data_IF_519201544705
#
_entry.id   IF_519201544705
#
_cell.length_a   1.000
_cell.length_b   1.000
_cell.length_c   1.000
_cell.angle_alpha   90.00
_cell.angle_beta   90.00
_cell.angle_gamma   90.00
#
_symmetry.space_group_name_H-M   'P 1'
#
loop_
_entity.id
_entity.type
_entity.pdbx_description
1 polymer ?
#
# COMPACT_ATOMS: atom_id res chain seq x y z
N UNK A 1 -16.45 40.99 25.16
CA UNK A 1 -17.53 39.51 24.78
C UNK A 1 -16.43 38.81 23.48
N UNK A 2 -15.84 37.65 24.08
CA UNK A 2 -14.77 36.77 23.87
C UNK A 2 -14.88 36.56 22.07
N UNK A 3 -13.87 36.93 21.67
CA UNK A 3 -13.55 35.98 20.21
C UNK A 3 -12.16 34.94 20.55
N UNK A 4 -12.59 33.90 20.40
CA UNK A 4 -11.56 32.62 20.80
C UNK A 4 -10.50 32.79 19.32
N UNK A 5 -9.27 32.53 19.59
CA UNK A 5 -8.47 32.22 18.66
C UNK A 5 -8.81 31.34 18.21
N UNK A 6 -8.63 30.91 17.09
CA UNK A 6 -8.87 29.23 15.81
C UNK A 6 -7.41 28.46 16.04
N UNK A 7 -8.14 27.47 16.97
CA UNK A 7 -6.76 26.54 17.30
C UNK A 7 -6.42 25.79 15.93
N UNK A 8 -5.39 26.36 15.19
CA UNK A 8 -4.88 25.72 14.06
C UNK A 8 -4.19 24.72 14.15
N UNK A 9 -4.93 23.34 13.95
CA UNK A 9 -4.26 22.35 14.15
C UNK A 9 -2.79 22.09 13.84
N UNK A 10 -1.99 21.27 14.15
CA UNK A 10 -0.80 21.18 13.90
C UNK A 10 -0.79 20.31 12.65
N UNK A 11 -1.46 19.68 12.01
CA UNK A 11 -1.31 19.16 10.95
C UNK A 11 -1.95 19.70 9.25
N UNK A 12 -1.97 20.99 9.47
CA UNK A 12 -2.16 21.92 8.41
C UNK A 12 -0.65 22.59 7.63
N UNK A 13 0.52 21.86 8.89
CA UNK A 13 1.54 22.79 8.14
C UNK A 13 2.22 21.66 7.46
N UNK A 14 2.04 20.30 7.10
CA UNK A 14 2.61 19.00 7.00
C UNK A 14 2.35 18.62 5.06
N UNK A 15 1.35 19.91 4.86
CA UNK A 15 1.17 19.81 3.09
C UNK A 15 2.46 20.99 2.38
N UNK A 16 3.24 21.41 2.85
CA UNK A 16 4.28 22.38 1.58
C UNK A 16 5.55 21.83 2.58
N UNK A 17 6.09 21.32 3.45
CA UNK A 17 7.91 20.70 3.33
C UNK A 17 7.76 19.96 3.16
N UNK A 18 9.31 20.02 1.60
CA UNK A 18 10.06 19.03 0.91
C UNK A 18 9.92 17.70 2.41
N UNK A 19 9.59 16.21 2.39
CA UNK A 19 9.94 15.24 3.19
C UNK A 19 11.22 15.04 3.88
N UNK A 20 11.14 15.06 5.27
CA UNK A 20 12.47 15.15 5.59
C UNK A 20 13.29 14.18 5.37
N UNK A 21 14.44 14.34 4.93
CA UNK A 21 15.73 13.35 4.59
C UNK A 21 15.96 12.19 5.15
N UNK A 22 15.70 12.01 6.35
CA UNK A 22 16.00 10.95 7.06
C UNK A 22 15.22 9.85 8.07
N UNK A 23 13.51 10.14 7.63
CA UNK A 23 12.90 9.49 7.92
C UNK A 23 12.23 8.29 7.18
N UNK A 24 12.03 7.28 7.65
CA UNK A 24 11.19 6.27 7.00
C UNK A 24 10.47 6.85 5.42
N UNK A 25 9.89 7.63 5.41
CA UNK A 25 9.42 8.20 4.74
C UNK A 25 10.06 8.47 3.55
N UNK A 26 11.30 9.00 3.60
CA UNK A 26 13.01 9.68 2.91
C UNK A 26 12.97 8.44 1.82
N UNK A 27 12.87 7.09 2.11
CA UNK A 27 13.72 5.41 1.42
C UNK A 27 12.77 5.81 0.46
N UNK A 28 11.33 5.47 1.37
CA UNK A 28 10.18 5.22 0.36
C UNK A 28 10.29 5.99 -1.05
N UNK A 29 10.29 7.44 -0.83
CA UNK A 29 10.26 8.62 -2.08
C UNK A 29 11.53 8.53 -2.49
N UNK A 30 12.83 7.75 -2.26
CA UNK A 30 13.45 7.74 -3.14
C UNK A 30 13.64 6.51 -3.62
N UNK A 31 12.76 5.45 -3.18
CA UNK A 31 12.74 4.29 -3.92
C UNK A 31 11.63 4.44 -5.47
N UNK A 32 10.61 5.31 -4.56
CA UNK A 32 10.04 5.96 -5.82
C UNK A 32 10.70 6.56 -6.73
N UNK A 33 11.44 7.33 -6.62
CA UNK A 33 12.60 8.20 -7.70
C UNK A 33 13.18 7.77 -8.29
N UNK A 34 13.77 5.75 -7.94
CA UNK A 34 14.20 5.26 -8.72
C UNK A 34 13.77 4.37 -9.42
N UNK A 35 12.87 4.18 -9.09
CA UNK A 35 11.66 3.50 -10.09
C UNK A 35 11.14 4.26 -10.93
N UNK A 36 10.48 5.45 -11.31
CA UNK A 36 10.23 6.51 -12.48
C UNK A 36 11.47 6.97 -13.25
N UNK A 37 12.46 6.84 -12.57
CA UNK A 37 13.85 7.00 -13.53
C UNK A 37 14.06 5.67 -14.30
N UNK A 38 14.01 4.73 -13.92
CA UNK A 38 14.21 3.55 -14.84
C UNK A 38 12.74 3.49 -15.76
N UNK A 39 11.82 4.15 -15.43
CA UNK A 39 10.59 4.02 -16.16
C UNK A 39 10.77 5.01 -17.20
N UNK A 40 11.48 5.84 -16.49
CA UNK A 40 12.15 7.17 -17.92
C UNK A 40 12.90 6.69 -18.80
N UNK A 41 13.83 5.98 -18.52
CA UNK A 41 14.59 5.17 -19.17
C UNK A 41 14.04 3.68 -19.91
N UNK A 42 12.97 3.42 -19.73
CA UNK A 42 12.16 2.00 -20.34
C UNK A 42 12.92 1.02 -19.91
N UNK A 43 13.81 0.86 -18.83
CA UNK A 43 14.86 -0.12 -18.49
C UNK A 43 13.28 -1.38 -17.87
N UNK A 44 12.82 -2.23 -18.19
CA UNK A 44 11.87 -2.66 -17.86
C UNK A 44 12.54 -4.13 -16.50
N UNK A 45 14.00 -4.29 -17.22
CA UNK A 45 14.71 -5.06 -17.10
C UNK A 45 15.13 -5.30 -15.35
N UNK A 46 15.24 -3.50 -14.92
CA UNK A 46 15.82 -3.03 -13.55
C UNK A 46 14.61 -2.89 -12.85
N UNK A 47 13.34 -2.75 -13.35
CA UNK A 47 11.55 -2.66 -12.80
C UNK A 47 11.48 -3.72 -11.94
N UNK A 48 11.81 -5.15 -12.73
CA UNK A 48 11.34 -6.12 -12.62
C UNK A 48 12.15 -6.71 -11.13
N UNK A 49 13.86 -6.49 -11.31
CA UNK A 49 14.65 -6.66 -10.63
C UNK A 49 13.87 -5.96 -9.04
N UNK A 50 13.72 -4.35 -9.07
CA UNK A 50 13.22 -3.84 -8.08
C UNK A 50 12.56 -4.69 -7.62
N UNK A 51 11.21 -5.38 -8.17
CA UNK A 51 9.97 -5.94 -7.78
C UNK A 51 10.18 -7.01 -6.98
N UNK A 52 11.17 -7.86 -7.78
CA UNK A 52 11.94 -9.14 -7.06
C UNK A 52 12.10 -8.70 -5.57
N UNK A 53 13.47 -7.93 -5.73
CA UNK A 53 14.07 -7.52 -4.56
C UNK A 53 12.80 -7.63 -3.62
N UNK A 54 12.17 -6.54 -3.29
CA UNK A 54 10.94 -6.16 -2.53
C UNK A 54 10.33 -7.05 -2.33
N UNK A 55 9.81 -8.17 -3.35
CA UNK A 55 8.96 -9.23 -3.35
C UNK A 55 9.87 -10.60 -1.82
N UNK A 56 10.91 -10.96 -2.89
CA UNK A 56 11.78 -11.69 -1.80
C UNK A 56 12.39 -11.52 -0.93
N UNK A 57 13.42 -10.92 -0.45
CA UNK A 57 14.08 -9.93 0.31
C UNK A 57 13.14 -9.00 1.21
N UNK A 58 12.47 -8.59 0.92
CA UNK A 58 10.85 -7.44 1.96
C UNK A 58 9.91 -8.32 2.66
N UNK A 59 9.36 -8.27 1.30
CA UNK A 59 7.85 -9.27 1.79
C UNK A 59 7.28 -10.22 1.97
N UNK A 60 8.27 -10.89 1.84
CA UNK A 60 8.64 -12.31 1.96
C UNK A 60 9.78 -12.92 3.21
N UNK A 61 10.10 -12.07 3.70
CA UNK A 61 11.37 -11.75 4.53
C UNK A 61 10.81 -12.52 6.05
N UNK A 62 11.62 -13.39 7.03
CA UNK A 62 11.11 -13.66 7.83
C UNK A 62 10.99 -12.99 9.08
N UNK A 63 11.97 -11.11 8.83
CA UNK A 63 11.65 -10.16 10.04
C UNK A 63 9.89 -9.25 9.68
N UNK A 64 9.52 -9.33 10.25
CA UNK A 64 8.05 -8.43 10.27
C UNK A 64 8.10 -7.13 10.21
N UNK A 65 9.06 -6.14 10.31
CA UNK A 65 9.64 -4.87 10.23
C UNK A 65 9.94 -5.03 8.54
N UNK A 66 10.60 -5.73 8.21
CA UNK A 66 11.18 -6.17 6.34
C UNK A 66 9.81 -6.14 5.61
N UNK A 67 9.01 -7.33 6.26
CA UNK A 67 7.57 -7.56 5.51
C UNK A 67 6.84 -6.07 5.44
N UNK A 68 6.67 -5.56 6.48
CA UNK A 68 5.97 -3.97 6.26
C UNK A 68 6.57 -3.16 4.96
N UNK A 69 7.98 -3.09 5.09
CA UNK A 69 8.43 -2.64 4.17
C UNK A 69 8.31 -2.74 2.71
N UNK A 70 8.73 -4.03 2.76
CA UNK A 70 8.07 -4.54 1.55
C UNK A 70 6.86 -4.43 1.06
N UNK A 71 5.83 -4.64 1.40
CA UNK A 71 4.31 -4.12 1.06
C UNK A 71 4.29 -3.26 1.01
N UNK A 72 4.66 -1.78 1.88
CA UNK A 72 4.59 -0.71 1.08
C UNK A 72 5.48 0.17 -0.10
N UNK A 73 6.90 -0.97 0.02
CA UNK A 73 7.77 -0.72 -1.16
C UNK A 73 7.44 -1.14 -2.48
N UNK A 74 6.66 -1.95 -2.25
CA UNK A 74 5.49 -2.71 -3.65
C UNK A 74 4.46 -1.66 -4.41
N UNK A 75 3.47 -1.29 -2.99
CA UNK A 75 2.58 -0.07 -3.25
C UNK A 75 3.02 1.08 -4.17
N UNK A 76 4.48 1.69 -3.47
CA UNK A 76 5.07 2.48 -3.99
C UNK A 76 5.32 2.75 -5.70
N UNK A 77 6.12 1.75 -5.95
CA UNK A 77 6.55 0.90 -6.51
C UNK A 77 5.39 0.72 -8.07
N UNK A 78 3.86 0.92 -7.64
CA UNK A 78 3.14 0.74 -8.45
C UNK A 78 2.50 2.09 -8.72
N UNK A 79 2.74 2.96 -7.50
CA UNK A 79 2.73 4.61 -7.65
C UNK A 79 3.35 4.85 -8.65
N UNK A 80 4.87 4.49 -8.50
CA UNK A 80 5.92 5.42 -9.54
C UNK A 80 5.44 4.65 -10.59
N UNK A 81 5.05 3.81 -10.73
CA UNK A 81 4.82 2.88 -12.57
C UNK A 81 3.14 3.27 -12.82
N UNK A 82 2.21 3.74 -12.33
CA UNK A 82 1.43 4.77 -12.67
C UNK A 82 0.83 3.66 -13.78
N UNK A 83 0.39 4.35 -14.97
CA UNK A 83 -0.07 3.53 -16.07
C UNK A 83 0.84 2.17 -16.45
N UNK A 84 1.76 2.04 -16.66
CA UNK A 84 2.71 1.10 -16.62
C UNK A 84 2.35 -0.10 -15.61
N UNK A 85 1.43 0.26 -14.61
CA UNK A 85 1.52 -0.92 -13.32
C UNK A 85 0.90 -2.01 -13.99
N UNK A 86 0.21 -1.77 -14.66
CA UNK A 86 -0.52 -2.82 -15.54
C UNK A 86 0.23 -4.18 -15.86
N UNK A 87 1.47 -4.00 -16.75
CA UNK A 87 2.28 -4.84 -17.40
C UNK A 87 2.86 -5.75 -16.11
N UNK A 88 3.22 -5.05 -14.62
CA UNK A 88 3.52 -5.81 -13.40
C UNK A 88 2.75 -6.23 -12.69
N UNK A 89 1.32 -6.11 -12.78
CA UNK A 89 0.28 -6.41 -11.61
C UNK A 89 0.66 -7.88 -11.23
N UNK A 90 0.65 -8.84 -12.27
CA UNK A 90 0.84 -9.86 -11.44
C UNK A 90 2.00 -10.24 -10.61
N UNK A 91 3.01 -9.73 -11.05
CA UNK A 91 4.45 -9.68 -10.27
C UNK A 91 4.49 -8.61 -8.90
N UNK A 92 3.26 -7.56 -8.65
CA UNK A 92 3.47 -6.86 -7.38
C UNK A 92 2.53 -7.49 -6.53
N UNK A 93 1.19 -8.36 -7.07
CA UNK A 93 -0.02 -8.98 -5.92
C UNK A 93 0.47 -9.94 -5.81
N UNK A 94 1.36 -11.29 -6.42
CA UNK A 94 1.48 -12.42 -6.23
C UNK A 94 1.94 -12.28 -4.96
N UNK A 95 2.95 -11.36 -4.04
CA UNK A 95 4.33 -11.39 -2.66
C UNK A 95 3.09 -11.04 -1.99
N UNK A 96 1.86 -9.70 -2.38
CA UNK A 96 0.71 -9.57 -1.23
C UNK A 96 -0.28 -10.52 -1.34
N UNK A 97 -0.20 -11.68 -2.32
CA UNK A 97 -1.41 -12.25 -1.88
C UNK A 97 -0.67 -13.30 -1.19
N UNK A 98 0.45 -13.54 -0.78
CA UNK A 98 1.26 -14.29 -0.21
C UNK A 98 1.10 -14.34 1.09
N UNK A 99 0.97 -13.26 0.96
CA UNK A 99 0.96 -12.32 2.64
C UNK A 99 -0.54 -12.30 3.28
N UNK A 100 -1.40 -12.71 2.78
CA UNK A 100 -2.55 -12.91 2.47
C UNK A 100 -2.96 -14.28 3.74
N UNK A 101 -2.09 -14.84 3.35
CA UNK A 101 -1.83 -16.44 4.46
C UNK A 101 -1.26 -16.64 5.78
N UNK A 102 -0.87 -15.14 6.16
CA UNK A 102 0.46 -15.09 6.92
C UNK A 102 -0.54 -15.38 8.49
N UNK A 103 0.33 -16.23 9.47
CA UNK A 103 -0.04 -16.35 10.82
C UNK A 103 -0.53 -14.94 11.42
N UNK A 104 0.29 -13.94 10.92
CA UNK A 104 0.00 -12.78 12.00
C UNK A 104 -0.94 -11.74 11.03
N UNK A 105 -2.31 -11.62 11.89
CA UNK A 105 -3.07 -10.51 11.54
C UNK A 105 -2.97 -9.47 11.44
N UNK A 106 -1.92 -9.00 11.89
CA UNK A 106 -1.58 -7.05 11.41
C UNK A 106 -0.71 -7.46 9.90
N UNK A 107 -0.30 -7.94 9.51
CA UNK A 107 0.40 -8.36 8.01
C UNK A 107 -0.61 -8.34 7.59
N UNK A 108 -1.26 -9.92 7.32
CA UNK A 108 -2.77 -9.44 6.51
C UNK A 108 -3.58 -8.01 6.31
N UNK A 109 -3.85 -7.44 7.40
CA UNK A 109 -4.23 -6.24 7.32
C UNK A 109 -3.25 -4.95 5.99
N UNK A 110 -1.88 -5.22 6.67
CA UNK A 110 -1.14 -4.33 5.80
C UNK A 110 -0.91 -4.84 4.47
N UNK A 111 -1.43 -5.96 4.12
CA UNK A 111 -0.98 -6.62 2.66
C UNK A 111 -2.32 -6.56 1.87
N UNK A 112 -3.90 -6.32 2.71
CA UNK A 112 -4.68 -5.82 1.79
C UNK A 112 -4.66 -4.13 1.93
N UNK A 113 -4.21 -3.52 2.63
CA UNK A 113 -3.86 -2.02 2.33
C UNK A 113 -3.22 -1.67 1.45
N UNK A 114 -1.76 -2.82 1.17
CA UNK A 114 -0.91 -2.38 -0.18
C UNK A 114 -1.60 -3.09 -1.45
N UNK A 115 -2.30 -4.01 -1.51
CA UNK A 115 -3.36 -4.55 -2.28
C UNK A 115 -4.24 -3.56 -2.96
N UNK A 116 -4.96 -2.93 -2.30
CA UNK A 116 -6.14 -1.40 -2.47
C UNK A 116 -5.01 -0.61 -3.08
N UNK A 117 -3.97 -0.78 -2.75
CA UNK A 117 -2.92 0.97 -3.40
C UNK A 117 -2.71 0.16 -4.90
N UNK A 118 -2.45 -0.72 -5.12
CA UNK A 118 -1.76 -1.24 -6.46
C UNK A 118 -3.05 -1.32 -6.96
N UNK A 119 -4.31 -2.21 -6.66
CA UNK A 119 -5.32 -2.29 -7.34
C UNK A 119 -6.04 -0.33 -7.81
N UNK A 120 -5.47 0.44 -6.76
CA UNK A 120 -6.62 1.80 -7.13
C UNK A 120 -5.68 2.48 -8.25
N UNK A 121 -4.32 2.05 -8.40
CA UNK A 121 -3.35 2.55 -9.11
C UNK A 121 -3.78 2.30 -10.62
N UNK A 122 -3.56 0.84 -10.88
CA UNK A 122 -3.74 -0.13 -12.10
C UNK A 122 -5.55 -0.50 -12.34
N UNK A 123 -6.48 0.51 -11.79
CA UNK A 123 -7.53 0.61 -12.04
C UNK A 123 -8.17 0.49 -13.71
N UNK A 124 -7.49 0.54 -14.42
CA UNK A 124 -7.42 0.39 -16.03
C UNK A 124 -7.29 -0.73 -16.47
N UNK A 125 -6.58 -1.39 -15.91
CA UNK A 125 -5.50 -3.00 -16.03
C UNK A 125 -5.81 -4.35 -15.10
N UNK A 126 -6.92 -3.77 -13.75
CA UNK A 126 -7.08 -4.81 -12.68
C UNK A 126 -7.89 -5.91 -13.50
N UNK A 127 -8.93 -5.14 -14.71
CA UNK A 127 -10.24 -6.38 -14.84
C UNK A 127 -10.52 -7.45 -15.17
N UNK A 128 -8.92 -8.08 -16.16
CA UNK A 128 -8.25 -9.12 -16.13
C UNK A 128 -7.59 -10.09 -15.26
N UNK A 129 -7.06 -9.41 -14.27
CA UNK A 129 -6.59 -9.62 -12.39
C UNK A 129 -7.56 -9.88 -12.02
N UNK A 130 -9.28 -9.51 -11.90
CA UNK A 130 -9.94 -9.77 -10.63
C UNK A 130 -10.19 -10.80 -10.30
N UNK A 131 -10.47 -12.02 -10.78
CA UNK A 131 -10.73 -13.15 -10.07
C UNK A 131 -9.86 -13.32 -9.18
N UNK A 132 -8.37 -13.34 -9.74
CA UNK A 132 -7.33 -13.61 -9.00
C UNK A 132 -7.13 -12.77 -7.61
N UNK A 133 -7.65 -11.43 -7.69
CA UNK A 133 -7.72 -10.80 -6.62
C UNK A 133 -8.42 -10.90 -5.31
N UNK A 134 -10.09 -11.22 -6.10
CA UNK A 134 -10.71 -11.09 -5.38
C UNK A 134 -10.83 -12.90 -4.80
N UNK A 135 -10.24 -14.08 -5.53
CA UNK A 135 -10.06 -15.45 -5.02
C UNK A 135 -8.62 -15.12 -3.54
N UNK A 136 -8.14 -14.09 -3.76
CA UNK A 136 -7.53 -13.69 -2.21
C UNK A 136 -7.92 -12.93 -1.47
N UNK A 137 -9.13 -12.13 -1.82
CA UNK A 137 -9.62 -11.59 -0.42
C UNK A 137 -10.10 -12.29 -0.24
N UNK A 138 -10.86 -13.34 0.06
CA UNK A 138 -12.17 -14.27 -0.14
C UNK A 138 -11.70 -15.09 1.07
N UNK A 139 -10.21 -15.11 0.71
CA UNK A 139 -9.36 -15.98 2.28
C UNK A 139 -9.24 -15.47 3.41
N UNK A 140 -8.81 -14.26 3.17
CA UNK A 140 -8.65 -13.28 4.05
C UNK A 140 -9.85 -12.89 5.05
N UNK A 141 -10.87 -13.01 4.65
CA UNK A 141 -12.33 -12.32 5.11
C UNK A 141 -11.98 -13.88 6.59
N UNK A 142 -11.95 -12.72 7.84
CA UNK A 142 -11.95 -13.80 9.03
C UNK A 142 -13.49 -14.04 9.18
N UNK A 143 -13.73 -15.84 9.82
CA UNK A 143 -14.61 -16.20 10.18
C UNK A 143 -14.83 -15.38 11.74
N UNK A 144 -15.56 -14.35 12.03
CA UNK A 144 -15.81 -13.93 13.39
C UNK A 144 -14.73 -12.91 13.77
N UNK A 145 -15.03 -11.82 14.85
CA UNK A 145 -15.58 -10.38 14.83
C UNK A 145 -14.01 -9.53 15.11
N UNK A 146 -13.41 -9.80 14.30
CA UNK A 146 -11.91 -8.68 14.67
C UNK A 146 -12.55 -7.37 14.38
N UNK A 147 -13.42 -7.30 13.58
CA UNK A 147 -14.56 -5.90 13.08
C UNK A 147 -15.12 -5.27 13.85
N UNK A 148 -15.56 -6.22 14.77
CA UNK A 148 -16.58 -5.58 16.09
C UNK A 148 -15.60 -4.55 17.39
N UNK A 149 -14.08 -5.34 17.14
CA UNK A 149 -13.24 -4.03 17.82
C UNK A 149 -13.08 -2.68 17.31
N UNK A 150 -13.06 -2.69 15.99
CA UNK A 150 -12.96 -1.35 15.38
C UNK A 150 -14.22 -0.20 14.98
N UNK A 151 -15.37 -1.18 15.75
CA UNK A 151 -16.55 -0.56 15.15
C UNK A 151 -16.92 0.63 16.40
N UNK A 152 -16.38 0.78 17.21
CA UNK A 152 -16.55 2.55 17.89
C UNK A 152 -16.24 3.57 17.26
N UNK A 153 -15.87 3.92 16.34
CA UNK A 153 -15.45 4.98 15.63
C UNK A 153 -15.97 5.38 14.21
N UNK A 154 -16.77 4.75 13.74
CA UNK A 154 -17.38 5.03 12.16
C UNK A 154 -18.87 4.66 12.05
N UNK A 155 -19.77 4.44 13.60
CA UNK A 155 -20.76 4.71 13.82
C UNK A 155 -21.29 6.42 13.28
N UNK A 156 -21.38 7.03 12.01
CA UNK A 156 -21.81 8.14 11.78
C UNK A 156 -23.00 8.23 11.01
N UNK A 157 -24.35 8.86 12.14
CA UNK A 157 -25.35 8.61 11.85
C UNK A 157 -26.01 8.53 10.32
N UNK A 158 -26.44 7.25 10.35
CA UNK A 158 -27.58 6.87 8.83
C UNK A 158 -28.66 6.48 10.05
N UNK A 159 -29.16 7.82 10.52
CA UNK A 159 -30.65 7.18 11.24
C UNK A 159 -31.35 8.72 10.14
N UNK A 160 -32.36 8.46 8.83
CA UNK A 160 -32.91 9.06 8.58
C UNK A 160 -34.16 8.24 8.03
N UNK A 161 -35.64 8.40 7.47
CA UNK A 161 -36.15 9.50 8.02
C UNK A 161 -37.13 9.20 9.11
#
# INVERSE_FOLDING_TARGET
>A
TGHLPTSSQPWDRQQQGQPDPTGPAALLFSLCRLVREFVAQNNTVQIKHVIQTLSQEFALSQHPHSRKGGLIGLAACSIALGKDSGLYLKELIEPVLTCFNDADSRLRYYACEALYNIVKVARGAVLPHFNVLFDGLSKVTPPHPCWAQLAPHTRLDLQGP
#
